data_IF_768995604331
#
_entry.id   IF_768995604331
#
_cell.length_a   1.000
_cell.length_b   1.000
_cell.length_c   1.000
_cell.angle_alpha   90.00
_cell.angle_beta   90.00
_cell.angle_gamma   90.00
#
_symmetry.space_group_name_H-M   'P 1'
#
loop_
_entity.id
_entity.type
_entity.pdbx_description
1 polymer ?
#
# COMPACT_ATOMS: atom_id res chain seq x y z
N UNK A 1 -11.25 -6.52 18.35
CA UNK A 1 -9.72 -6.99 18.31
C UNK A 1 -9.03 -6.06 18.73
N UNK A 2 -8.08 -5.74 19.67
CA UNK A 2 -7.68 -5.13 20.74
C UNK A 2 -6.12 -3.95 19.78
N UNK A 3 -6.11 -3.49 18.53
CA UNK A 3 -5.17 -2.99 17.59
C UNK A 3 -5.74 -1.05 17.81
N UNK A 4 -5.15 -0.88 18.08
CA UNK A 4 -4.83 0.52 17.51
C UNK A 4 -5.14 0.95 16.47
N UNK A 5 -6.27 1.48 15.61
CA UNK A 5 -6.54 2.26 14.40
C UNK A 5 -5.94 3.78 14.54
N UNK A 6 -5.00 4.25 13.82
CA UNK A 6 -4.68 5.54 13.39
C UNK A 6 -4.61 5.79 12.14
N UNK A 7 -5.64 7.15 11.73
CA UNK A 7 -5.76 8.27 10.30
C UNK A 7 -4.71 8.97 10.54
N UNK A 8 -3.94 8.96 9.46
CA UNK A 8 -3.13 10.09 8.72
C UNK A 8 -3.68 10.41 7.85
N UNK A 9 -5.09 11.52 8.13
CA UNK A 9 -5.26 12.49 7.11
C UNK A 9 -4.75 13.50 6.20
N UNK A 10 -4.90 13.91 5.58
CA UNK A 10 -4.93 15.79 4.74
C UNK A 10 -5.97 16.25 4.80
N UNK A 11 -5.25 17.30 5.22
CA UNK A 11 -6.60 19.10 5.21
C UNK A 11 -7.28 19.08 4.05
N UNK A 12 -7.88 19.15 3.49
CA UNK A 12 -8.89 19.54 2.23
C UNK A 12 -9.59 19.87 2.37
N UNK A 13 -10.05 21.84 1.44
CA UNK A 13 -10.98 22.36 1.82
C UNK A 13 -12.09 21.92 1.57
N UNK A 14 -12.31 20.81 1.49
CA UNK A 14 -13.87 19.96 1.25
C UNK A 14 -13.71 18.45 2.38
N UNK A 15 -13.58 18.42 3.18
CA UNK A 15 -13.27 17.38 4.00
C UNK A 15 -14.52 16.56 4.24
N UNK A 16 -14.26 15.23 3.63
CA UNK A 16 -14.94 13.92 4.45
C UNK A 16 -14.47 13.76 5.52
N UNK A 17 -16.08 13.34 6.62
CA UNK A 17 -16.10 12.90 7.69
C UNK A 17 -14.77 11.83 8.12
N UNK A 18 -14.08 11.22 9.54
CA UNK A 18 -13.32 10.76 9.88
C UNK A 18 -14.19 9.32 9.65
N UNK A 19 -13.57 8.17 9.64
CA UNK A 19 -14.37 7.09 9.52
C UNK A 19 -14.20 6.65 10.92
N UNK A 20 -15.46 6.30 11.73
CA UNK A 20 -15.44 5.72 12.81
C UNK A 20 -14.82 5.12 13.45
N UNK A 21 -14.56 3.76 12.86
CA UNK A 21 -13.39 3.03 13.23
C UNK A 21 -11.80 3.38 13.55
N UNK A 22 -11.46 4.82 13.10
CA UNK A 22 -10.64 5.51 13.40
C UNK A 22 -10.39 5.90 15.08
N UNK A 23 -9.47 5.47 16.11
CA UNK A 23 -9.48 6.06 17.39
C UNK A 23 -8.73 7.19 17.10
N UNK A 24 -7.21 7.60 16.81
CA UNK A 24 -6.62 8.22 17.10
C UNK A 24 -6.67 8.41 15.16
N UNK A 25 -6.41 10.29 15.07
CA UNK A 25 -6.54 11.29 14.05
C UNK A 25 -5.02 11.83 14.43
N UNK A 26 -4.49 11.63 13.02
CA UNK A 26 -3.48 12.73 12.80
C UNK A 26 -3.48 13.33 11.61
N UNK A 27 -3.31 14.92 11.37
CA UNK A 27 -4.02 15.87 10.27
C UNK A 27 -2.45 16.59 9.95
N UNK A 28 -2.45 16.54 8.42
CA UNK A 28 -0.98 16.93 7.64
C UNK A 28 -1.86 18.12 7.03
N UNK A 29 -1.37 18.90 6.96
CA UNK A 29 -1.11 20.01 5.77
C UNK A 29 -0.60 19.92 4.65
N UNK A 30 0.30 19.00 4.34
CA UNK A 30 1.01 18.83 3.21
C UNK A 30 1.27 17.14 3.31
N UNK A 31 0.90 16.69 1.85
CA UNK A 31 1.16 15.88 1.48
C UNK A 31 2.76 14.97 1.77
N UNK A 32 3.63 15.90 1.34
CA UNK A 32 4.98 14.78 1.59
C UNK A 32 5.15 14.62 3.12
N UNK A 33 4.45 14.99 4.01
CA UNK A 33 4.98 14.83 5.08
C UNK A 33 3.61 13.64 5.01
N UNK A 34 2.60 13.55 5.28
CA UNK A 34 1.46 12.44 5.41
C UNK A 34 2.66 11.03 4.94
N UNK A 35 2.97 11.13 3.77
CA UNK A 35 3.29 10.41 2.35
C UNK A 35 4.57 9.31 3.46
N UNK A 36 5.31 10.35 3.83
CA UNK A 36 6.89 9.91 4.53
C UNK A 36 6.56 9.27 6.07
N UNK A 37 5.40 9.79 6.65
CA UNK A 37 5.09 8.92 7.94
C UNK A 37 4.31 7.49 7.35
N UNK A 38 3.62 7.32 6.30
CA UNK A 38 3.45 6.16 5.71
C UNK A 38 4.34 5.20 5.77
N UNK A 39 5.38 5.36 5.22
CA UNK A 39 6.52 4.67 4.63
C UNK A 39 7.31 4.37 5.96
N UNK A 40 7.96 5.79 7.18
CA UNK A 40 8.78 5.40 8.05
C UNK A 40 8.34 4.79 8.75
N UNK A 41 6.89 4.57 9.27
CA UNK A 41 5.95 3.95 10.17
C UNK A 41 6.01 2.06 9.90
N UNK A 42 5.48 2.37 8.85
CA UNK A 42 5.04 0.82 7.40
C UNK A 42 5.72 -0.55 8.13
N UNK A 43 5.25 -1.57 8.45
CA UNK A 43 5.74 -2.99 8.12
C UNK A 43 5.45 -3.79 6.56
N UNK A 44 4.22 -3.04 6.72
CA UNK A 44 3.77 -3.17 5.45
C UNK A 44 2.33 -2.57 4.76
N UNK A 45 2.34 -2.91 3.36
CA UNK A 45 1.18 -2.15 3.15
C UNK A 45 -0.19 -2.96 3.05
N UNK A 46 -1.28 -2.64 3.18
CA UNK A 46 -2.30 -3.39 2.67
C UNK A 46 -3.36 -2.21 1.40
N UNK A 47 -3.03 -2.55 0.49
CA UNK A 47 -3.96 -1.17 -0.85
C UNK A 47 -5.31 -2.12 -1.12
N UNK A 48 -6.19 -1.19 -0.29
CA UNK A 48 -7.65 -1.18 -1.23
C UNK A 48 -7.83 -0.70 -2.75
N UNK A 49 -8.63 -1.30 -3.22
CA UNK A 49 -9.45 -0.81 -4.36
C UNK A 49 -9.63 1.05 -3.96
N UNK A 50 -9.30 1.90 -4.92
CA UNK A 50 -9.42 3.04 -4.88
C UNK A 50 -8.82 3.53 -6.07
N UNK A 51 -8.64 5.31 -6.21
CA UNK A 51 -8.44 5.64 -7.08
C UNK A 51 -7.07 6.83 -6.75
N UNK A 52 -7.01 7.68 -7.73
CA UNK A 52 -5.18 7.97 -8.06
C UNK A 52 -4.63 8.14 -6.93
N UNK A 53 -5.18 8.71 -5.78
CA UNK A 53 -4.27 9.09 -4.87
C UNK A 53 -3.94 7.47 -4.32
N UNK A 54 -4.90 6.61 -4.09
CA UNK A 54 -4.18 5.39 -4.06
C UNK A 54 -2.85 4.43 -4.95
N UNK A 55 -3.53 5.07 -5.83
CA UNK A 55 -2.07 4.25 -7.22
C UNK A 55 -0.89 5.54 -6.62
N UNK A 56 -1.26 6.41 -6.56
CA UNK A 56 0.34 7.51 -5.82
C UNK A 56 0.91 6.89 -4.60
N UNK A 57 0.45 6.46 -3.47
CA UNK A 57 0.67 5.80 -2.63
C UNK A 57 1.22 4.66 -2.89
N UNK A 58 0.51 3.42 -3.44
CA UNK A 58 0.91 2.49 -3.84
C UNK A 58 2.59 2.61 -4.79
N UNK A 59 2.61 3.52 -5.65
CA UNK A 59 3.75 3.39 -6.42
C UNK A 59 5.34 3.80 -5.82
N UNK A 60 4.86 4.68 -5.01
CA UNK A 60 5.53 4.75 -3.95
C UNK A 60 6.10 4.24 -3.25
N UNK A 61 5.56 3.36 -2.62
CA UNK A 61 5.58 2.47 -1.96
C UNK A 61 6.32 1.41 -2.69
N UNK A 62 5.91 1.10 -3.72
CA UNK A 62 6.77 -0.16 -4.94
C UNK A 62 8.23 0.75 -4.85
N UNK A 63 8.17 1.92 -5.05
CA UNK A 63 10.12 2.25 -5.75
C UNK A 63 10.46 2.20 -4.22
N UNK A 64 10.08 2.34 -3.82
CA UNK A 64 10.71 2.36 -1.90
C UNK A 64 11.76 1.09 -1.71
N UNK A 65 10.55 0.03 -2.08
CA UNK A 65 10.74 -1.14 -2.14
C UNK A 65 11.66 -2.02 -2.77
N UNK A 66 11.67 -1.89 -4.09
CA UNK A 66 12.35 -1.36 -5.02
C UNK A 66 14.29 -1.63 -4.98
N UNK A 67 13.74 -0.05 -4.80
CA UNK A 67 15.78 0.70 -4.34
C UNK A 67 15.98 0.25 -3.22
N UNK A 68 15.85 -0.61 -2.22
CA UNK A 68 16.44 -1.20 -0.68
C UNK A 68 16.57 0.47 -0.19
N UNK A 69 15.83 1.58 -0.12
CA UNK A 69 16.54 2.19 0.99
C UNK A 69 15.57 2.19 2.28
N UNK A 70 14.59 0.96 2.05
CA UNK A 70 14.13 0.71 3.60
C UNK A 70 14.52 -0.72 3.79
N UNK A 71 13.95 -1.32 4.60
CA UNK A 71 13.77 -2.87 4.90
C UNK A 71 12.57 -3.44 4.15
N UNK A 72 12.71 -3.99 3.10
CA UNK A 72 11.95 -5.01 2.16
C UNK A 72 10.64 -4.74 3.26
N UNK A 73 9.07 -4.39 2.55
CA UNK A 73 7.90 -4.48 3.10
C UNK A 73 6.86 -5.28 2.14
N UNK A 74 6.29 -6.02 2.77
CA UNK A 74 5.71 -7.03 2.23
C UNK A 74 3.94 -5.40 1.13
N UNK A 75 3.90 -5.66 -0.55
CA UNK A 75 2.71 -4.96 -0.65
C UNK A 75 1.68 -5.63 -1.22
N UNK A 76 0.60 -5.56 -0.13
CA UNK A 76 -0.62 -6.64 -0.69
C UNK A 76 -1.84 -5.84 -1.32
N UNK A 77 -2.33 -6.12 -2.05
CA UNK A 77 -3.41 -5.64 -2.79
C UNK A 77 -4.39 -6.31 -2.61
N UNK A 78 -5.61 -6.10 -2.00
CA UNK A 78 -6.79 -6.68 -1.80
C UNK A 78 -7.55 -6.61 -2.73
N UNK A 79 -8.33 -7.60 -3.46
CA UNK A 79 -9.30 -7.89 -4.54
C UNK A 79 -8.83 -7.83 -6.15
N UNK A 80 -8.51 -8.93 -5.90
CA UNK A 80 -7.75 -9.55 -7.87
C UNK A 80 -8.68 -8.89 -8.84
N UNK A 81 -10.16 -8.92 -8.65
CA UNK A 81 -10.91 -8.23 -9.30
C UNK A 81 -10.82 -6.91 -10.01
N UNK A 82 -10.65 -6.32 -9.27
CA UNK A 82 -10.44 -4.79 -8.89
C UNK A 82 -8.88 -4.38 -9.65
N UNK A 83 -7.76 -5.44 -9.18
CA UNK A 83 -6.09 -5.04 -9.22
C UNK A 83 -5.49 -5.75 -10.62
N UNK A 84 -6.48 -6.92 -10.98
CA UNK A 84 -6.17 -7.74 -12.03
C UNK A 84 -5.62 -6.65 -13.26
N UNK A 85 -6.31 -5.85 -14.17
CA UNK A 85 -6.21 -5.15 -15.12
C UNK A 85 -4.51 -4.74 -14.59
N UNK A 86 -4.69 -3.57 -13.42
CA UNK A 86 -3.06 -3.38 -12.99
C UNK A 86 -1.97 -4.08 -13.32
N UNK A 87 -2.31 -5.50 -12.57
CA UNK A 87 -1.09 -6.45 -12.94
C UNK A 87 -0.92 -6.82 -14.42
N UNK A 88 -1.83 -6.87 -15.21
CA UNK A 88 -1.63 -7.31 -16.56
C UNK A 88 -0.68 -5.82 -17.27
N UNK A 89 -1.13 -4.47 -16.97
CA UNK A 89 -0.60 -3.57 -17.52
C UNK A 89 0.82 -3.44 -16.78
N UNK A 90 1.06 -3.63 -15.76
CA UNK A 90 2.72 -3.72 -15.04
C UNK A 90 3.40 -4.57 -15.67
N UNK A 91 2.88 -6.06 -16.10
CA UNK A 91 3.59 -7.03 -16.51
C UNK A 91 3.89 -6.83 -18.50
N UNK A 92 2.71 -6.13 -18.37
CA UNK A 92 2.84 -6.55 -20.64
C UNK A 92 3.64 -4.92 -20.40
N UNK A 93 3.02 -4.10 -20.38
CA UNK A 93 3.66 -3.29 -20.71
C UNK A 93 4.70 -2.53 -19.99
N UNK A 94 4.93 -2.37 -18.55
CA UNK A 94 6.46 -2.07 -17.66
C UNK A 94 7.78 -3.01 -17.94
N UNK A 95 7.16 -4.37 -17.15
CA UNK A 95 8.26 -5.17 -17.76
C UNK A 95 8.15 -5.72 -19.00
N UNK A 96 6.72 -5.78 -19.77
CA UNK A 96 7.52 -6.73 -21.32
C UNK A 96 8.45 -5.55 -21.79
N UNK A 97 8.37 -4.37 -21.80
CA UNK A 97 9.18 -2.88 -22.20
C UNK A 97 10.54 -2.69 -21.41
N UNK A 98 11.34 -3.98 -20.48
CA UNK A 98 11.96 -3.32 -19.59
C UNK A 98 11.84 -2.24 -18.82
N UNK A 99 11.14 -1.64 -18.82
CA UNK A 99 11.20 -0.40 -17.67
C UNK A 99 11.06 -0.73 -15.80
N UNK A 100 10.46 -2.01 -15.80
CA UNK A 100 10.92 -2.52 -14.32
C UNK A 100 11.08 -4.27 -14.60
N UNK A 101 11.27 -5.00 -13.30
CA UNK A 101 11.90 -6.22 -13.48
C UNK A 101 10.61 -7.78 -13.60
N UNK A 102 10.11 -8.49 -13.89
CA UNK A 102 9.29 -9.03 -13.58
C UNK A 102 9.09 -9.92 -12.41
N UNK A 103 10.39 -10.37 -11.95
CA UNK A 103 10.73 -10.88 -11.25
C UNK A 103 10.84 -9.59 -9.61
N UNK A 104 10.39 -8.59 -9.77
CA UNK A 104 10.18 -7.56 -8.98
C UNK A 104 8.80 -7.45 -8.65
N UNK A 105 8.02 -7.24 -9.57
CA UNK A 105 6.88 -7.34 -9.10
C UNK A 105 6.23 -8.31 -8.66
N UNK A 106 6.55 -10.19 -8.54
CA UNK A 106 6.16 -11.10 -8.45
C UNK A 106 6.81 -10.63 -6.24
N UNK A 107 7.93 -10.56 -6.46
CA UNK A 107 8.49 -10.41 -5.03
C UNK A 107 8.06 -9.50 -4.19
N UNK A 108 7.17 -8.30 -4.74
CA UNK A 108 6.88 -7.29 -4.10
C UNK A 108 5.29 -7.12 -3.36
N UNK A 109 5.02 -7.45 -4.53
CA UNK A 109 3.39 -7.38 -4.68
C UNK A 109 2.79 -8.73 -4.42
N UNK A 110 1.64 -9.09 -3.77
CA UNK A 110 0.83 -10.14 -3.47
C UNK A 110 -0.84 -9.65 -3.51
N UNK A 111 -1.82 -10.52 -4.31
CA UNK A 111 -2.89 -10.57 -4.14
C UNK A 111 -3.69 -11.32 -3.51
N UNK A 112 -4.22 -10.62 -2.50
CA UNK A 112 -5.41 -11.53 -1.88
C UNK A 112 -6.50 -10.99 -1.74
N UNK A 113 -8.04 -12.63 -1.77
CA UNK A 113 -8.97 -11.84 -1.66
C UNK A 113 -9.68 -11.94 -0.39
N UNK A 114 -8.90 -12.41 0.93
CA UNK A 114 -10.24 -12.20 2.07
C UNK A 114 -8.90 -11.90 2.81
N UNK A 115 -9.40 -11.10 3.76
CA UNK A 115 -8.91 -10.70 5.14
C UNK A 115 -7.91 -11.97 6.04
N UNK A 116 -8.15 -12.55 5.95
CA UNK A 116 -7.56 -13.76 6.52
C UNK A 116 -6.15 -14.51 5.82
N UNK A 117 -6.33 -14.13 4.23
CA UNK A 117 -5.12 -14.77 3.60
C UNK A 117 -4.30 -13.27 4.00
N UNK A 118 -4.98 -12.15 3.79
CA UNK A 118 -3.95 -11.07 4.48
C UNK A 118 -3.24 -11.64 5.64
N UNK A 119 -3.77 -11.36 6.50
CA UNK A 119 -3.36 -12.15 8.08
C UNK A 119 -2.24 -13.41 7.59
N UNK A 120 -2.49 -13.99 7.25
CA UNK A 120 -1.65 -15.35 6.97
C UNK A 120 -0.48 -15.17 6.10
N UNK A 121 -0.73 -14.22 5.38
CA UNK A 121 0.38 -13.73 4.59
C UNK A 121 1.49 -12.77 5.55
N UNK A 122 0.92 -11.56 6.43
CA UNK A 122 1.82 -11.27 6.77
C UNK A 122 2.51 -12.00 7.92
N UNK A 123 1.89 -12.44 8.59
CA UNK A 123 2.25 -13.33 9.88
C UNK A 123 3.64 -14.58 9.06
N UNK A 124 3.61 -14.27 8.07
CA UNK A 124 4.77 -15.92 7.08
C UNK A 124 5.96 -14.72 6.88
N UNK A 125 5.89 -13.51 6.93
CA UNK A 125 7.16 -12.85 6.36
C UNK A 125 7.05 -10.95 7.39
N UNK A 126 6.33 -10.95 8.92
CA UNK A 126 6.69 -10.33 9.62
C UNK A 126 6.88 -10.91 11.02
N UNK A 127 7.78 -11.23 11.23
CA UNK A 127 8.12 -11.52 12.57
C UNK A 127 8.18 -10.86 13.79
N UNK A 128 6.55 -11.26 14.64
CA UNK A 128 6.04 -10.14 14.89
C UNK A 128 6.66 -10.47 16.65
#
# INVERSE_FOLDING_TARGET
ENGVSVGLHIKLPHEQGCNQYVKTRCTFRYFFIRKFMFVKYARAYVVMPGGMGTIDELSEAFVIAQTGRTRPFPIILYNSEFWSGFMDWLRNSMAGKGFIGENEINRLITICDSPEEIVAHLQKIIIL
#
